data_IF_909449839995
#
_entry.id   IF_909449839995
#
_cell.length_a   1.000
_cell.length_b   1.000
_cell.length_c   1.000
_cell.angle_alpha   90.00
_cell.angle_beta   90.00
_cell.angle_gamma   90.00
#
_symmetry.space_group_name_H-M   'P 1'
#
loop_
_entity.id
_entity.type
_entity.pdbx_description
1 polymer ?
#
# COMPACT_ATOMS: atom_id res chain seq x y z
N UNK A 1 -8.65 2.67 -2.24
CA UNK A 1 -8.32 3.55 -1.88
C UNK A 1 -7.80 4.72 -2.50
N UNK A 2 -8.51 6.00 -1.67
CA UNK A 2 -8.25 7.37 -2.28
C UNK A 2 -6.96 7.74 -2.56
N UNK A 3 -6.42 7.40 -1.79
CA UNK A 3 -4.74 7.87 -2.03
C UNK A 3 -3.72 6.69 -1.23
N UNK A 4 -2.77 5.85 -2.35
CA UNK A 4 -2.28 5.13 -2.00
C UNK A 4 -0.86 5.25 -0.95
N UNK A 5 -0.21 6.40 -1.94
CA UNK A 5 1.26 6.89 -1.07
C UNK A 5 0.95 7.54 -0.01
N UNK A 6 -0.05 8.49 0.49
CA UNK A 6 -0.72 8.75 1.67
C UNK A 6 -0.95 7.79 2.91
N UNK A 7 -1.06 6.83 2.37
CA UNK A 7 -1.33 5.69 3.06
C UNK A 7 -0.56 4.95 3.03
N UNK A 8 0.32 4.82 2.54
CA UNK A 8 2.06 3.99 2.75
C UNK A 8 2.99 5.18 3.72
N UNK A 9 2.87 6.01 4.21
CA UNK A 9 3.74 7.26 4.64
C UNK A 9 3.01 7.11 6.21
N UNK A 10 1.69 6.78 6.19
CA UNK A 10 0.80 7.02 7.67
C UNK A 10 1.21 5.81 8.25
N UNK A 11 0.97 4.53 7.56
CA UNK A 11 1.34 3.34 7.85
C UNK A 11 2.39 2.60 8.50
N UNK A 12 3.38 3.05 7.39
CA UNK A 12 4.69 3.35 7.92
C UNK A 12 5.52 3.92 8.71
N UNK A 13 4.84 5.30 8.59
CA UNK A 13 5.18 5.76 9.85
C UNK A 13 4.59 5.33 11.77
N UNK A 14 3.23 4.72 11.62
CA UNK A 14 3.11 3.51 12.66
C UNK A 14 3.65 2.03 12.99
N UNK A 15 4.41 1.54 12.09
CA UNK A 15 5.21 0.44 12.07
C UNK A 15 4.77 -0.74 11.10
N UNK A 16 4.37 -0.42 10.29
CA UNK A 16 3.84 -1.46 9.75
C UNK A 16 5.25 -1.50 8.52
N UNK A 17 5.49 -2.93 8.56
CA UNK A 17 6.33 -3.69 7.65
C UNK A 17 5.82 -4.00 5.96
N UNK A 18 6.39 -3.37 5.47
CA UNK A 18 6.04 -3.08 3.75
C UNK A 18 7.02 -4.08 2.87
N UNK A 19 6.72 -5.20 1.88
CA UNK A 19 7.51 -5.67 1.42
C UNK A 19 7.88 -5.03 -0.04
N UNK A 20 7.34 -4.20 -0.56
CA UNK A 20 7.02 -2.83 -1.33
C UNK A 20 6.81 -1.71 -1.10
N UNK A 21 7.08 -0.51 -1.63
CA UNK A 21 6.11 0.79 -1.78
C UNK A 21 5.59 0.65 -2.52
N UNK A 22 4.30 1.54 -2.55
CA UNK A 22 3.70 1.70 -4.02
C UNK A 22 4.13 2.05 -5.30
N UNK A 23 3.89 1.20 -6.10
CA UNK A 23 3.96 0.96 -7.47
C UNK A 23 2.91 1.83 -8.20
N UNK A 24 3.13 2.62 -9.17
CA UNK A 24 2.32 2.98 -10.06
C UNK A 24 2.14 2.22 -11.17
N UNK A 25 1.43 1.29 -11.91
CA UNK A 25 1.40 0.77 -12.97
C UNK A 25 0.68 1.27 -13.89
N UNK A 26 0.24 2.68 -14.02
CA UNK A 26 -0.56 3.15 -15.04
C UNK A 26 -1.81 3.47 -14.52
N UNK A 27 -2.76 2.20 -14.56
CA UNK A 27 -3.77 1.81 -14.16
C UNK A 27 -4.49 1.45 -12.78
N UNK A 28 -3.03 1.39 -11.90
CA UNK A 28 -3.26 1.29 -10.40
C UNK A 28 -2.46 1.45 -9.78
N UNK A 29 -2.40 1.47 -8.32
CA UNK A 29 -1.15 1.81 -7.65
C UNK A 29 -1.42 0.81 -6.83
N UNK A 30 0.00 0.02 -6.52
CA UNK A 30 -0.05 -1.34 -5.56
C UNK A 30 1.14 -1.29 -4.46
N UNK A 31 0.72 -1.34 -3.45
CA UNK A 31 1.93 -1.60 -2.53
C UNK A 31 1.46 -3.34 -1.76
N UNK A 32 2.86 -3.69 -1.17
CA UNK A 32 2.23 -4.91 -0.11
C UNK A 32 3.30 -4.93 1.17
N UNK A 33 2.19 -5.00 2.06
CA UNK A 33 2.79 -5.36 3.99
C UNK A 33 2.37 -6.32 4.60
N UNK A 34 3.02 -7.01 5.22
CA UNK A 34 2.45 -7.99 6.80
C UNK A 34 2.11 -7.14 7.83
N UNK A 35 0.72 -7.72 7.99
CA UNK A 35 0.25 -7.33 9.46
C UNK A 35 1.14 -8.28 10.58
N UNK A 36 1.03 -8.15 11.97
CA UNK A 36 1.59 -8.66 12.57
C UNK A 36 1.26 -10.40 12.77
N UNK A 37 0.51 -10.81 12.47
CA UNK A 37 0.22 -11.82 12.24
C UNK A 37 0.73 -12.61 11.09
N UNK A 38 1.23 -11.88 10.40
CA UNK A 38 2.26 -12.30 9.07
C UNK A 38 1.19 -12.79 7.74
N UNK A 39 -0.03 -12.18 7.63
CA UNK A 39 -1.21 -12.45 6.84
C UNK A 39 -0.33 -11.19 5.65
N UNK A 40 -0.64 -11.57 4.47
CA UNK A 40 -0.20 -10.37 3.13
C UNK A 40 -1.21 -9.69 2.89
N UNK A 41 -0.94 -8.05 2.83
CA UNK A 41 -1.93 -6.96 2.61
C UNK A 41 -1.61 -6.54 1.05
N UNK A 42 -2.85 -6.33 0.51
CA UNK A 42 -2.41 -5.93 -0.81
C UNK A 42 -3.28 -4.69 -0.58
N UNK A 43 -2.86 -3.19 -0.30
CA UNK A 43 -2.89 -1.73 -0.65
C UNK A 43 -3.03 -1.27 -1.89
N UNK A 44 -4.27 -1.57 -2.58
CA UNK A 44 -4.67 -0.70 -3.90
C UNK A 44 -5.44 0.40 -4.02
N UNK A 45 -5.17 1.14 -5.45
CA UNK A 45 -5.46 2.65 -5.50
C UNK A 45 -5.73 2.08 -7.20
N UNK A 46 -7.13 2.24 -7.68
CA UNK A 46 -7.50 2.01 -8.88
C UNK A 46 -7.41 3.60 -9.52
N UNK A 47 -7.13 3.82 -10.87
CA UNK A 47 -7.17 4.68 -11.35
C UNK A 47 -8.44 5.29 -11.71
N UNK A 48 -9.05 6.16 -11.26
CA UNK A 48 -10.20 6.64 -12.09
C UNK A 48 -10.56 7.43 -13.26
N UNK A 49 -10.58 6.20 -14.19
CA UNK A 49 -10.85 6.52 -15.82
C UNK A 49 -11.68 7.91 -15.70
#
# INVERSE_FOLDING_TARGET
MPDCFAAYEVLRSRGAEFLTPPVDWGYEVRAFLRDPDGHLIELTQSGHQ
#
